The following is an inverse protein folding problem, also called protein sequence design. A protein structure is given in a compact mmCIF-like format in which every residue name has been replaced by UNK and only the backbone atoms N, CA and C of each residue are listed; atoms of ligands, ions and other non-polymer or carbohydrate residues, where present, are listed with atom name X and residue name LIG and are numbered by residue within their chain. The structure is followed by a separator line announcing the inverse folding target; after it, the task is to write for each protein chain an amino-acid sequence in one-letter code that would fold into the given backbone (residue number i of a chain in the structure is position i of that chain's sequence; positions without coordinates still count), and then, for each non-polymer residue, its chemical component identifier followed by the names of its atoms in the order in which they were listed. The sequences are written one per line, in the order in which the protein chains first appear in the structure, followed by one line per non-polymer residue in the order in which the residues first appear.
data_IF_750354462335
#
_entry.id   IF_750354462335
#
_cell.length_a   1.000
_cell.length_b   1.000
_cell.length_c   1.000
_cell.angle_alpha   90.00
_cell.angle_beta   90.00
_cell.angle_gamma   90.00
#
_symmetry.space_group_name_H-M   'P 1'
#
loop_
_entity.id
_entity.type
_entity.pdbx_description
1 polymer ?
#
# COMPACT_ATOMS: atom_id res chain seq x y z
N UNK A 1 -16.03 0.83 29.74
CA UNK A 1 -16.21 -0.47 28.15
C UNK A 1 -15.44 -1.16 28.45
N UNK A 2 -15.84 -2.61 28.23
CA UNK A 2 -15.18 -3.86 27.94
C UNK A 2 -15.37 -3.80 26.20
N UNK A 3 -14.43 -4.47 25.13
CA UNK A 3 -14.38 -5.21 24.14
C UNK A 3 -14.48 -6.46 24.11
N UNK A 4 -14.96 -7.33 24.70
CA UNK A 4 -14.68 -8.78 24.75
C UNK A 4 -14.90 -9.40 23.91
N UNK A 5 -15.42 -9.11 22.28
CA UNK A 5 -15.53 -10.13 20.84
C UNK A 5 -13.96 -9.78 20.14
N UNK A 6 -13.65 -8.08 20.44
CA UNK A 6 -12.34 -7.71 19.66
C UNK A 6 -11.01 -8.74 20.10
N UNK A 7 -11.48 -8.39 21.80
CA UNK A 7 -9.97 -9.40 21.67
C UNK A 7 -9.98 -11.05 21.90
N UNK A 8 -10.99 -11.53 20.98
CA UNK A 8 -10.90 -12.75 21.17
C UNK A 8 -10.23 -12.95 19.66
N UNK A 9 -10.11 -11.96 18.79
CA UNK A 9 -9.05 -12.18 17.46
C UNK A 9 -8.07 -12.69 18.02
N UNK A 10 -7.62 -13.82 17.08
CA UNK A 10 -5.96 -14.05 17.07
C UNK A 10 -5.32 -13.83 16.00
N UNK A 11 -5.59 -13.66 14.98
CA UNK A 11 -4.91 -13.08 13.64
C UNK A 11 -5.56 -11.77 13.08
N UNK A 12 -4.91 -11.12 11.96
CA UNK A 12 -4.80 -9.77 12.28
C UNK A 12 -5.82 -10.02 10.61
N UNK A 13 -7.32 -9.13 11.22
CA UNK A 13 -8.09 -9.19 10.78
C UNK A 13 -9.06 -7.85 9.56
N UNK A 14 -9.68 -7.93 8.63
CA UNK A 14 -9.38 -7.11 7.80
C UNK A 14 -10.90 -6.44 8.51
N UNK A 15 -11.41 -4.72 8.85
CA UNK A 15 -12.45 -4.89 9.65
C UNK A 15 -13.87 -5.25 8.69
N UNK A 16 -13.85 -5.18 6.89
CA UNK A 16 -15.01 -6.16 6.66
C UNK A 16 -15.35 -7.11 6.79
N UNK A 17 -13.95 -7.96 7.40
CA UNK A 17 -14.53 -9.56 7.49
C UNK A 17 -15.05 -9.70 9.53
N UNK A 18 -14.92 -8.24 10.48
CA UNK A 18 -15.59 -8.40 11.57
C UNK A 18 -16.41 -9.21 11.56
N UNK A 19 -17.43 -9.89 12.91
CA UNK A 19 -18.56 -9.75 13.02
C UNK A 19 -19.20 -8.58 13.31
N UNK A 20 -20.43 -8.36 13.57
CA UNK A 20 -21.12 -7.39 13.49
C UNK A 20 -21.10 -6.70 15.19
N UNK A 21 -21.09 -7.92 16.01
CA UNK A 21 -20.60 -7.62 17.29
C UNK A 21 -19.14 -7.22 17.68
N UNK A 22 -18.33 -7.30 17.35
CA UNK A 22 -17.00 -6.90 16.89
C UNK A 22 -17.06 -5.50 16.44
N UNK A 23 -17.45 -5.38 15.45
CA UNK A 23 -17.82 -3.95 14.64
C UNK A 23 -18.36 -3.08 15.99
N UNK A 24 -19.49 -3.74 16.40
CA UNK A 24 -20.18 -2.21 17.03
C UNK A 24 -19.26 -2.05 18.47
N UNK A 25 -18.74 -3.10 19.08
CA UNK A 25 -16.96 -2.93 19.91
C UNK A 25 -16.57 -1.95 19.48
N UNK A 26 -16.33 -1.89 17.94
CA UNK A 26 -14.96 -1.25 17.67
C UNK A 26 -15.73 0.23 17.62
N UNK A 27 -16.74 0.51 16.89
CA UNK A 27 -17.24 2.00 16.48
C UNK A 27 -17.37 2.49 18.21
N UNK A 28 -17.94 1.65 19.17
CA UNK A 28 -18.21 2.50 20.34
C UNK A 28 -16.83 2.82 21.27
N UNK A 29 -15.91 2.03 21.14
CA UNK A 29 -14.53 2.36 21.39
C UNK A 29 -13.64 3.12 20.69
N UNK A 30 -13.85 3.65 19.91
CA UNK A 30 -13.07 4.81 18.79
C UNK A 30 -13.94 5.70 18.92
N UNK A 31 -15.57 5.74 19.13
CA UNK A 31 -16.02 7.12 19.88
C UNK A 31 -16.09 7.37 20.81
N UNK A 32 -15.80 6.16 21.83
CA UNK A 32 -15.40 6.81 23.10
C UNK A 32 -13.91 7.31 23.23
N UNK A 33 -12.99 6.58 22.70
CA UNK A 33 -11.66 7.76 22.70
C UNK A 33 -11.43 8.95 21.56
N UNK A 34 -12.58 9.63 21.46
CA UNK A 34 -12.82 10.46 20.54
C UNK A 34 -12.51 10.65 18.72
N UNK A 35 -12.61 9.07 18.45
CA UNK A 35 -12.44 9.05 17.05
C UNK A 35 -13.74 8.72 16.12
N UNK A 36 -14.27 9.72 15.48
CA UNK A 36 -15.81 9.69 14.93
C UNK A 36 -15.63 8.73 13.75
N UNK A 37 -15.86 7.59 14.52
CA UNK A 37 -16.18 6.01 14.02
C UNK A 37 -17.54 5.75 13.35
N UNK A 38 -18.28 7.19 13.35
CA UNK A 38 -19.88 6.62 12.91
C UNK A 38 -20.83 6.37 13.58
N UNK A 39 -21.99 5.97 13.84
CA UNK A 39 -23.13 5.19 14.17
C UNK A 39 -22.97 4.05 14.60
N UNK A 40 -22.57 3.62 16.32
CA UNK A 40 -22.82 2.41 16.44
C UNK A 40 -23.69 1.35 15.96
N UNK A 41 -23.71 1.18 14.66
CA UNK A 41 -24.17 0.19 13.65
C UNK A 41 -24.02 -1.50 13.95
N UNK A 42 -22.84 -1.76 13.52
CA UNK A 42 -22.36 -3.09 13.33
C UNK A 42 -21.46 -3.06 11.62
N UNK A 43 -22.05 -1.89 10.60
CA UNK A 43 -21.21 -1.99 9.87
C UNK A 43 -20.16 -1.10 9.44
N UNK A 44 -19.03 -1.66 8.79
CA UNK A 44 -17.49 -1.09 9.13
C UNK A 44 -17.54 -0.56 7.81
N UNK A 45 -18.50 0.74 7.57
CA UNK A 45 -18.23 1.94 6.23
C UNK A 45 -16.58 2.70 6.42
N UNK A 46 -16.92 3.84 5.70
CA UNK A 46 -15.78 4.93 5.62
C UNK A 46 -15.34 5.79 7.20
N UNK A 47 -16.18 5.82 7.82
CA UNK A 47 -15.57 6.45 9.16
C UNK A 47 -15.10 5.50 10.03
N UNK A 48 -16.22 4.31 10.41
CA UNK A 48 -15.25 3.24 11.29
C UNK A 48 -13.49 3.05 10.81
N UNK A 49 -13.31 2.85 9.65
CA UNK A 49 -12.32 2.53 8.90
C UNK A 49 -10.97 3.80 8.95
N UNK A 50 -11.69 5.21 8.70
CA UNK A 50 -11.08 5.98 8.99
C UNK A 50 -10.46 6.50 10.81
N UNK A 51 -11.13 6.04 11.62
CA UNK A 51 -11.31 6.35 12.67
C UNK A 51 -10.01 5.31 13.37
N UNK A 52 -10.58 3.91 12.86
CA UNK A 52 -9.41 2.91 13.23
C UNK A 52 -7.89 3.65 12.51
N UNK A 53 -7.69 3.85 11.54
CA UNK A 53 -6.70 4.16 10.83
C UNK A 53 -5.64 5.54 11.67
N UNK A 54 -6.73 6.79 11.94
CA UNK A 54 -5.99 7.64 12.85
C UNK A 54 -6.10 6.94 14.39
N UNK A 55 -6.70 6.04 15.23
CA UNK A 55 -6.60 5.63 15.89
C UNK A 55 -5.23 4.70 16.16
N UNK A 56 -4.59 4.07 15.32
CA UNK A 56 -3.64 3.05 14.82
C UNK A 56 -2.43 4.02 14.83
N UNK A 57 -2.64 4.73 13.56
CA UNK A 57 -1.68 6.07 13.35
C UNK A 57 -1.20 7.00 14.82
N UNK A 58 -1.97 7.01 15.92
CA UNK A 58 -1.58 7.75 17.31
C UNK A 58 -1.18 7.01 17.99
N UNK A 59 -1.78 5.60 17.80
CA UNK A 59 -0.67 4.44 18.86
C UNK A 59 0.23 4.15 18.45
N UNK A 60 0.51 3.76 17.13
CA UNK A 60 1.63 3.15 16.49
C UNK A 60 2.16 3.42 15.64
N UNK A 61 2.06 4.77 15.10
CA UNK A 61 2.94 5.55 14.32
C UNK A 61 2.87 4.65 12.71
N UNK A 62 2.29 3.65 12.56
CA UNK A 62 2.00 3.18 11.09
C UNK A 62 0.92 3.04 10.96
N UNK A 63 0.66 3.08 9.32
CA UNK A 63 -0.85 3.08 8.67
C UNK A 63 -1.49 1.72 9.36
N UNK A 64 -1.98 0.47 10.09
CA UNK A 64 -2.14 -0.35 9.65
C UNK A 64 -3.59 -0.31 9.57
N UNK A 65 -4.15 -1.12 8.51
CA UNK A 65 -5.40 -1.44 8.22
C UNK A 65 -6.39 -2.54 9.37
N UNK A 66 -5.61 -3.47 9.56
CA UNK A 66 -5.86 -4.62 9.83
C UNK A 66 -6.09 -4.40 11.57
N UNK A 67 -7.53 -5.14 12.15
CA UNK A 67 -7.49 -5.39 13.55
C UNK A 67 -6.57 -6.84 14.27
N UNK A 68 -5.57 -6.33 14.86
CA UNK A 68 -5.02 -7.61 15.47
C UNK A 68 -4.88 -7.87 16.96
N UNK A 69 -4.75 -9.17 18.00
CA UNK A 69 -4.30 -8.88 19.14
C UNK A 69 -4.32 -7.56 19.93
N UNK A 70 -3.02 -7.30 19.89
CA UNK A 70 -2.02 -6.45 20.55
C UNK A 70 -2.97 -5.06 20.09
N UNK A 71 -3.10 -5.10 19.26
CA UNK A 71 -4.03 -3.55 18.91
C UNK A 71 -5.43 -3.82 19.64
N UNK A 72 -6.34 -4.62 19.86
CA UNK A 72 -7.78 -5.16 20.34
C UNK A 72 -6.72 -4.51 21.91
N UNK A 73 -6.21 -5.00 22.51
CA UNK A 73 -5.43 -4.87 23.85
C UNK A 73 -4.56 -3.77 24.22
N UNK A 74 -4.67 -2.71 22.86
CA UNK A 74 -4.08 -1.22 23.49
C UNK A 74 -5.40 -0.78 23.44
N UNK A 75 -6.31 -0.94 22.20
CA UNK A 75 -7.41 -0.37 22.62
C UNK A 75 -8.46 -0.27 23.87
N UNK A 76 -8.62 -1.79 24.46
CA UNK A 76 -9.13 -1.71 25.35
C UNK A 76 -8.12 -1.14 26.78
N UNK A 77 -6.88 -1.34 26.93
CA UNK A 77 -5.98 -0.25 27.79
C UNK A 77 -6.17 1.36 27.87
N UNK A 78 -6.40 1.63 26.58
CA UNK A 78 -6.92 3.09 26.59
C UNK A 78 -8.39 3.51 27.06
N UNK A 79 -9.08 2.62 26.83
CA UNK A 79 -10.41 2.76 27.04
C UNK A 79 -10.92 2.38 28.97
N UNK A 80 -9.59 1.99 29.75
CA UNK A 80 -9.53 2.19 30.74
C UNK A 80 -8.31 2.74 32.06
N UNK A 81 -7.25 3.67 30.88
CA UNK A 81 -6.86 4.65 31.22
C UNK A 81 -7.15 6.36 30.86
N UNK A 82 -8.91 6.14 30.21
CA UNK A 82 -9.38 7.25 30.26
C UNK A 82 -10.66 8.08 31.18
N UNK A 83 -10.01 8.69 32.25
CA UNK A 83 -10.69 9.16 33.38
C UNK A 83 -10.42 10.56 33.57
N UNK A 84 -9.84 11.30 32.89
CA UNK A 84 -10.18 12.85 32.73
C UNK A 84 -10.81 13.18 31.39
N UNK A 85 -10.93 14.44 31.70
CA UNK A 85 -12.11 15.40 30.45
C UNK A 85 -11.36 14.45 28.85
N UNK A 86 -11.91 14.23 28.05
CA UNK A 86 -11.79 13.74 26.86
C UNK A 86 -11.66 14.74 25.93
N UNK A 87 -10.22 14.57 25.97
CA UNK A 87 -9.51 15.47 24.87
C UNK A 87 -10.97 16.24 23.50
N UNK A 88 -10.66 17.62 23.22
CA UNK A 88 -11.99 17.78 22.12
C UNK A 88 -11.62 16.56 21.20
N UNK A 89 -13.03 16.42 20.49
CA UNK A 89 -12.55 15.08 19.39
C UNK A 89 -12.03 15.52 18.15
N UNK A 90 -10.85 14.68 18.01
CA UNK A 90 -9.97 14.69 17.11
C UNK A 90 -10.93 15.51 15.90
N UNK A 91 -10.26 16.46 14.85
CA UNK A 91 -11.61 16.33 14.06
C UNK A 91 -11.37 15.71 13.13
N UNK A 92 -12.89 15.34 12.78
CA UNK A 92 -13.27 14.19 11.79
C UNK A 92 -11.35 14.10 10.27
N UNK A 93 -10.82 13.33 10.60
CA UNK A 93 -10.45 12.94 9.83
C UNK A 93 -10.90 12.77 8.26
N UNK A 94 -11.65 13.98 7.64
CA UNK A 94 -12.36 13.87 6.39
C UNK A 94 -11.22 13.29 5.17
N UNK A 95 -11.57 11.97 4.87
CA UNK A 95 -10.61 11.20 4.01
C UNK A 95 -9.83 12.63 2.81
N UNK A 96 -8.56 12.68 2.79
CA UNK A 96 -8.04 13.33 2.03
C UNK A 96 -8.22 13.41 0.75
N UNK A 97 -8.88 14.69 0.21
CA UNK A 97 -9.52 14.56 -1.19
C UNK A 97 -8.20 14.19 -2.01
N UNK A 98 -7.15 14.50 -1.53
CA UNK A 98 -6.16 14.04 -2.00
C UNK A 98 -4.46 14.12 -0.78
N UNK A 99 -4.45 12.88 -0.37
CA UNK A 99 -3.49 12.51 0.45
C UNK A 99 -2.09 13.22 0.03
N UNK A 100 -1.20 14.26 1.11
CA UNK A 100 -0.13 14.45 1.01
C UNK A 100 0.60 13.34 0.26
N UNK A 101 1.72 13.91 -0.15
CA UNK A 101 3.09 12.66 -0.54
C UNK A 101 3.49 12.57 0.66
N UNK A 102 3.68 13.29 1.61
CA UNK A 102 4.29 13.25 3.10
C UNK A 102 3.46 11.89 3.94
N UNK A 103 2.35 11.66 3.43
CA UNK A 103 0.83 10.73 3.77
C UNK A 103 1.36 9.26 3.36
N UNK A 104 2.16 8.99 2.54
CA UNK A 104 2.57 7.63 1.48
C UNK A 104 3.83 7.29 2.18
N UNK A 105 4.51 8.07 3.18
CA UNK A 105 5.57 7.69 3.91
C UNK A 105 5.26 6.50 5.07
N UNK A 106 5.94 5.35 4.73
CA UNK A 106 6.12 4.51 6.08
C UNK A 106 6.82 5.47 7.50
N UNK A 107 6.22 5.60 8.54
CA UNK A 107 7.42 5.82 9.53
C UNK A 107 7.58 4.39 10.29
N UNK A 108 8.51 3.66 10.73
CA UNK A 108 8.34 2.67 11.42
C UNK A 108 9.31 2.46 12.87
N UNK A 109 7.55 3.68 13.24
CA UNK A 109 7.61 3.66 14.88
C UNK A 109 7.66 2.26 15.99
N UNK A 110 7.39 1.31 15.23
CA UNK A 110 7.19 0.32 16.15
C UNK A 110 8.91 -0.69 16.42
N UNK A 111 9.37 -0.56 15.12
CA UNK A 111 10.71 -1.34 15.05
C UNK A 111 12.00 -0.45 15.73
N UNK A 112 11.43 1.03 15.37
CA UNK A 112 12.16 2.17 16.07
C UNK A 112 12.79 1.99 17.82
N UNK A 113 12.04 1.03 18.04
CA UNK A 113 11.81 0.70 19.58
C UNK A 113 12.86 -0.46 20.28
N UNK A 114 13.43 -0.81 19.37
CA UNK A 114 14.38 -1.94 19.35
C UNK A 114 15.69 -1.06 19.68
N UNK A 115 16.01 -1.60 20.87
CA UNK A 115 17.72 -1.12 21.52
C UNK A 115 18.30 -1.93 21.21
N UNK A 116 18.77 -3.31 20.68
CA UNK A 116 19.66 -3.93 20.46
C UNK A 116 19.39 -4.68 19.49
N UNK A 117 20.41 -5.57 18.93
CA UNK A 117 19.96 -6.67 17.88
C UNK A 117 19.08 -7.86 18.45
N UNK A 118 18.08 -8.00 17.49
CA UNK A 118 16.97 -8.61 18.25
C UNK A 118 16.83 -10.02 17.34
N UNK A 119 16.62 -11.28 16.96
CA UNK A 119 16.59 -12.39 16.54
C UNK A 119 15.14 -11.70 15.59
N UNK A 120 15.07 -11.83 14.50
CA UNK A 120 14.06 -11.12 13.51
C UNK A 120 12.69 -12.01 14.60
N UNK A 121 12.54 -13.70 14.71
CA UNK A 121 11.45 -14.49 15.43
C UNK A 121 11.16 -13.88 16.31
N UNK A 122 11.83 -12.96 17.40
CA UNK A 122 11.72 -12.65 18.81
C UNK A 122 10.94 -11.34 18.92
N UNK A 123 10.17 -10.99 17.15
CA UNK A 123 9.01 -9.54 17.20
C UNK A 123 7.99 -10.07 17.46
N UNK A 124 7.54 -9.54 18.10
CA UNK A 124 5.85 -9.26 18.13
C UNK A 124 5.43 -9.58 17.05
N UNK A 125 3.87 -9.72 16.68
CA UNK A 125 3.17 -9.68 15.15
C UNK A 125 2.71 -8.45 14.38
N UNK A 126 2.85 -6.89 15.73
CA UNK A 126 2.78 -6.11 14.91
C UNK A 126 3.99 -4.92 14.26
N UNK A 127 5.17 -5.82 15.35
CA UNK A 127 6.69 -5.14 14.60
C UNK A 127 7.11 -6.15 13.55
N UNK A 128 6.35 -7.08 13.62
CA UNK A 128 6.43 -8.11 11.90
C UNK A 128 6.27 -7.29 10.91
N UNK A 129 4.94 -7.23 10.96
CA UNK A 129 3.72 -6.54 10.19
C UNK A 129 4.36 -5.43 9.88
N UNK A 130 4.86 -4.53 10.43
CA UNK A 130 5.79 -3.10 10.08
C UNK A 130 6.70 -2.92 9.30
N UNK A 131 7.56 -4.42 9.62
CA UNK A 131 9.38 -4.86 8.94
C UNK A 131 8.59 -5.38 7.84
N UNK A 132 7.53 -6.74 7.51
CA UNK A 132 7.10 -7.19 6.20
C UNK A 132 5.98 -5.59 5.43
N UNK A 133 5.61 -4.75 5.59
CA UNK A 133 5.34 -3.28 4.92
C UNK A 133 6.32 -2.64 4.47
N UNK A 134 7.30 -2.39 5.29
CA UNK A 134 8.69 -2.01 5.17
C UNK A 134 9.34 -2.44 3.73
N UNK A 135 9.47 -3.73 4.03
CA UNK A 135 10.33 -4.20 2.95
C UNK A 135 9.60 -4.93 1.83
N UNK A 136 8.07 -4.77 1.97
CA UNK A 136 7.15 -5.05 0.68
C UNK A 136 7.18 -3.45 -0.07
N UNK A 137 7.51 -2.30 0.38
CA UNK A 137 6.96 -0.96 -0.12
C UNK A 137 8.57 -0.99 -1.25
N UNK A 138 9.58 -1.39 -0.69
CA UNK A 138 10.63 -1.51 -1.21
C UNK A 138 10.89 -2.08 -2.09
N UNK A 139 10.12 -3.44 -2.61
CA UNK A 139 10.02 -4.47 -3.64
C UNK A 139 10.47 -5.81 -2.90
N UNK A 140 10.75 -5.85 -1.89
CA UNK A 140 11.23 -7.17 -0.96
C UNK A 140 10.22 -8.28 -1.37
N UNK A 141 10.07 -9.43 -1.25
CA UNK A 141 8.93 -10.65 -2.10
C UNK A 141 8.87 -11.10 -0.17
N UNK A 142 8.09 -10.26 0.35
CA UNK A 142 7.47 -10.66 2.35
C UNK A 142 6.61 -11.89 1.73
N UNK A 143 5.69 -11.80 0.83
CA UNK A 143 4.72 -12.67 1.57
C UNK A 143 3.45 -11.76 1.58
N UNK A 144 2.91 -12.66 2.18
CA UNK A 144 1.53 -11.88 2.85
C UNK A 144 2.07 -11.17 4.15
N UNK A 145 1.30 -9.28 4.35
CA UNK A 145 1.28 -8.83 5.64
C UNK A 145 0.76 -9.27 6.64
N UNK A 146 1.33 -10.71 7.20
CA UNK A 146 0.26 -11.09 8.69
C UNK A 146 0.61 -11.16 9.90
N UNK A 147 2.19 -10.37 9.53
CA UNK A 147 2.37 -9.90 11.09
C UNK A 147 3.49 -11.55 11.45
N UNK A 148 3.66 -12.49 10.66
CA UNK A 148 4.22 -14.18 10.74
C UNK A 148 5.20 -14.31 10.08
N UNK A 149 6.63 -15.20 10.92
CA UNK A 149 7.44 -15.04 10.60
C UNK A 149 7.58 -16.21 9.54
N UNK A 150 7.66 -16.38 8.53
CA UNK A 150 7.90 -17.51 7.43
C UNK A 150 9.01 -17.35 6.53
N UNK A 151 9.19 -17.93 5.50
CA UNK A 151 10.01 -18.28 4.46
C UNK A 151 10.35 -17.08 4.03
N UNK A 152 9.64 -16.43 3.40
CA UNK A 152 9.33 -15.55 2.66
C UNK A 152 9.80 -14.30 3.19
N UNK A 153 9.12 -13.98 4.34
CA UNK A 153 9.60 -12.82 5.41
C UNK A 153 11.33 -12.87 6.09
N UNK A 154 11.97 -14.28 6.09
CA UNK A 154 13.00 -14.22 6.85
C UNK A 154 14.13 -14.17 5.36
N UNK A 155 13.32 -14.58 3.61
CA UNK A 155 14.29 -14.15 2.85
C UNK A 155 14.25 -13.00 2.49
N UNK A 156 12.91 -11.81 2.20
CA UNK A 156 13.16 -10.94 2.24
C UNK A 156 13.92 -9.85 3.14
N UNK A 157 13.81 -10.38 4.78
CA UNK A 157 15.06 -9.56 5.27
C UNK A 157 16.44 -9.98 5.00
N UNK A 158 16.34 -11.00 4.38
CA UNK A 158 18.33 -11.31 4.74
C UNK A 158 18.65 -10.70 2.94
N UNK A 159 17.85 -10.46 1.91
CA UNK A 159 17.80 -9.86 0.68
C UNK A 159 18.07 -8.34 1.03
N UNK A 160 17.26 -7.42 1.63
CA UNK A 160 17.63 -6.48 2.05
C UNK A 160 18.71 -5.83 3.00
N UNK A 161 18.95 -6.88 3.87
CA UNK A 161 20.42 -6.58 4.65
C UNK A 161 21.76 -6.36 3.60
N UNK A 162 21.30 -7.77 2.82
CA UNK A 162 22.51 -8.00 1.74
C UNK A 162 22.92 -6.97 0.84
N UNK A 163 21.61 -6.03 0.16
CA UNK A 163 21.71 -5.09 -0.40
C UNK A 163 22.29 -4.06 0.22
N UNK A 164 22.15 -4.06 1.23
CA UNK A 164 22.48 -2.20 2.36
C UNK A 164 23.09 -2.46 3.86
N UNK A 165 23.48 -3.83 3.91
CA UNK A 165 24.28 -4.21 5.33
C UNK A 165 25.14 -5.57 5.34
N UNK A 166 26.27 -5.69 5.27
CA UNK A 166 26.84 -6.69 5.20
C UNK A 166 26.81 -7.25 7.02
N UNK A 167 26.20 -6.76 7.52
CA UNK A 167 26.09 -7.24 9.39
C UNK A 167 25.46 -9.00 9.05
N UNK A 168 24.97 -9.41 10.85
CA UNK A 168 24.29 -10.85 10.59
C UNK A 168 22.92 -10.34 10.36
N UNK A 169 21.92 -10.74 9.26
CA UNK A 169 21.23 -11.10 8.22
C UNK A 169 20.18 -12.01 9.42
N UNK A 170 20.11 -12.24 10.38
CA UNK A 170 19.51 -13.01 11.12
C UNK A 170 18.52 -11.87 12.11
N UNK A 171 19.03 -11.22 12.31
CA UNK A 171 19.34 -10.17 14.01
C UNK A 171 18.64 -8.93 13.11
N UNK A 172 17.70 -7.79 13.49
CA UNK A 172 17.33 -6.49 13.36
C UNK A 172 17.74 -5.38 14.98
N UNK A 173 18.12 -4.40 14.43
CA UNK A 173 18.79 -3.65 15.67
C UNK A 173 18.26 -2.31 14.87
N UNK A 174 19.31 -1.48 15.94
CA UNK A 174 18.63 0.35 15.80
C UNK A 174 19.27 1.00 14.29
N UNK A 175 20.17 0.14 13.70
CA UNK A 175 21.29 0.70 12.57
C UNK A 175 20.60 -0.26 11.47
N UNK A 176 20.21 -1.45 11.49
CA UNK A 176 19.03 -1.73 10.02
C UNK A 176 17.79 -1.00 9.96
N UNK A 177 17.23 -1.20 11.09
CA UNK A 177 16.10 0.01 11.11
C UNK A 177 16.30 1.39 10.77
N UNK A 178 17.36 1.92 11.43
CA UNK A 178 17.21 3.55 10.63
C UNK A 178 18.14 3.32 9.32
N UNK A 179 18.60 2.57 8.83
CA UNK A 179 18.49 2.50 6.69
C UNK A 179 17.32 2.24 6.23
N UNK A 180 16.47 1.14 7.13
CA UNK A 180 15.11 0.68 6.40
C UNK A 180 14.47 1.71 6.22
N UNK A 181 14.54 2.77 7.62
CA UNK A 181 13.67 3.95 7.48
C UNK A 181 13.98 4.65 6.37
N UNK A 182 15.29 4.92 6.42
CA UNK A 182 15.65 6.02 5.27
C UNK A 182 15.54 5.35 3.54
N UNK A 183 15.82 3.86 3.19
CA UNK A 183 15.19 3.65 2.43
C UNK A 183 13.26 3.93 2.13
N UNK A 184 12.73 3.73 2.94
CA UNK A 184 11.35 4.02 3.02
C UNK A 184 11.04 5.59 2.86
N UNK A 185 12.11 6.54 3.13
CA UNK A 185 11.63 8.21 2.84
C UNK A 185 12.11 8.51 1.57
N UNK A 186 12.86 7.66 0.71
CA UNK A 186 13.27 8.04 -0.53
C UNK A 186 12.06 7.01 -1.79
N UNK A 187 11.05 6.64 -0.98
CA UNK A 187 10.26 5.51 -1.75
C UNK A 187 8.57 6.55 -1.64
N UNK A 188 7.89 7.11 -2.68
CA UNK A 188 6.74 7.77 -2.42
C UNK A 188 6.65 9.42 -2.20
N UNK A 189 8.13 9.68 -1.61
CA UNK A 189 7.52 10.97 -0.58
C UNK A 189 8.63 12.09 -0.72
N UNK A 190 9.99 12.05 -1.24
CA UNK A 190 10.71 12.49 -1.69
C UNK A 190 11.27 13.70 -2.45
N UNK A 191 9.56 13.74 -3.45
CA UNK A 191 9.76 14.60 -4.46
C UNK A 191 8.44 15.58 -4.70
N UNK A 192 8.28 16.40 -4.84
CA UNK A 192 6.94 16.85 -5.55
C UNK A 192 7.16 17.24 -7.11
N UNK A 193 6.22 16.20 -7.72
CA UNK A 193 6.21 15.86 -9.26
C UNK A 193 5.20 16.93 -9.76
N UNK A 194 5.30 17.17 -11.24
CA UNK A 194 4.44 18.41 -11.99
C UNK A 194 3.39 17.17 -12.46
N UNK A 195 2.22 16.96 -12.41
CA UNK A 195 1.45 16.00 -12.93
C UNK A 195 0.23 16.68 -14.03
N UNK A 196 0.81 18.01 -14.65
CA UNK A 196 -0.07 18.62 -14.85
C UNK A 196 -0.07 18.81 -16.20
N UNK A 197 1.39 18.22 -16.82
CA UNK A 197 2.18 18.24 -18.10
C UNK A 197 2.33 16.54 -18.23
N UNK A 198 2.37 16.37 -19.86
CA UNK A 198 2.53 14.75 -19.96
C UNK A 198 3.63 14.13 -19.76
N UNK A 199 4.85 15.43 -19.80
CA UNK A 199 6.16 15.53 -19.57
C UNK A 199 6.47 15.58 -18.19
N UNK A 200 5.58 16.44 -17.14
CA UNK A 200 6.08 15.82 -15.38
C UNK A 200 5.61 14.81 -15.05
N UNK A 201 4.58 13.93 -15.97
CA UNK A 201 4.33 12.70 -15.51
C UNK A 201 5.52 12.05 -15.93
N UNK A 202 5.83 11.66 -17.14
CA UNK A 202 7.04 10.82 -17.87
C UNK A 202 8.08 11.12 -17.02
N UNK A 203 8.75 12.50 -16.19
CA UNK A 203 9.65 12.20 -15.39
C UNK A 203 8.99 11.63 -13.91
N UNK A 204 7.84 11.91 -13.59
CA UNK A 204 7.53 11.32 -12.63
C UNK A 204 7.80 9.42 -12.45
N UNK A 205 7.66 9.25 -13.57
CA UNK A 205 7.33 7.52 -14.05
C UNK A 205 9.03 7.39 -13.93
N UNK A 206 10.06 7.71 -14.60
CA UNK A 206 10.93 7.70 -14.95
C UNK A 206 12.06 7.77 -13.23
N UNK A 207 11.55 8.95 -12.34
CA UNK A 207 11.98 8.97 -11.25
C UNK A 207 11.75 7.83 -10.37
N UNK A 208 10.42 7.17 -10.50
CA UNK A 208 9.94 6.27 -9.36
C UNK A 208 10.15 4.78 -10.18
N UNK A 209 10.39 4.79 -11.03
CA UNK A 209 11.30 3.77 -11.49
C UNK A 209 12.28 3.14 -10.92
N UNK A 210 13.54 4.52 -11.13
CA UNK A 210 14.69 4.43 -10.55
C UNK A 210 15.06 4.20 -8.78
N UNK A 211 13.98 4.86 -8.45
CA UNK A 211 13.58 4.54 -6.99
C UNK A 211 13.54 3.42 -6.44
N UNK A 212 13.00 2.37 -7.14
CA UNK A 212 11.90 1.26 -6.76
C UNK A 212 13.12 0.63 -7.70
N UNK A 213 14.21 0.55 -7.98
CA UNK A 213 15.17 -0.03 -8.68
C UNK A 213 14.42 -1.02 -9.93
N UNK A 214 13.76 0.00 -10.94
CA UNK A 214 13.22 -0.72 -12.16
C UNK A 214 14.51 0.84 -13.41
N UNK A 215 15.74 0.20 -13.44
CA UNK A 215 16.49 0.62 -13.77
C UNK A 215 17.03 0.63 -15.15
N UNK A 216 16.70 -0.31 -15.98
CA UNK A 216 17.30 -0.36 -17.41
C UNK A 216 16.41 0.50 -18.50
N UNK A 217 16.69 0.99 -19.28
CA UNK A 217 16.05 1.87 -20.43
C UNK A 217 14.52 1.46 -21.31
N UNK A 218 15.07 -0.19 -21.07
CA UNK A 218 14.14 -1.45 -21.64
C UNK A 218 12.96 -1.08 -20.73
N UNK A 219 13.24 -1.69 -19.23
CA UNK A 219 12.23 -1.84 -18.38
C UNK A 219 11.33 -0.21 -18.27
N UNK A 220 11.73 0.73 -18.57
CA UNK A 220 10.88 1.70 -18.10
C UNK A 220 10.81 2.60 -19.47
N UNK A 221 11.31 2.33 -20.55
CA UNK A 221 10.22 2.66 -21.58
C UNK A 221 9.07 1.54 -22.07
N UNK A 222 9.02 0.01 -21.34
CA UNK A 222 7.84 -0.63 -21.61
C UNK A 222 6.86 0.03 -20.23
N UNK A 223 7.15 0.62 -18.96
CA UNK A 223 6.51 1.35 -18.22
C UNK A 223 5.68 2.65 -18.51
N UNK A 224 6.74 2.91 -19.49
CA UNK A 224 6.02 4.38 -20.34
C UNK A 224 4.94 3.73 -21.05
N UNK A 225 5.02 2.77 -22.46
CA UNK A 225 4.58 2.62 -23.31
C UNK A 225 3.47 1.94 -22.33
N UNK A 226 3.19 1.24 -21.58
CA UNK A 226 2.16 0.67 -20.76
C UNK A 226 1.42 1.73 -20.38
N UNK A 227 1.60 2.88 -19.50
CA UNK A 227 0.88 4.01 -19.30
C UNK A 227 0.09 5.00 -20.75
N UNK A 228 0.78 5.32 -21.45
CA UNK A 228 0.24 5.14 -22.97
C UNK A 228 -0.62 5.10 -23.09
N UNK A 229 -0.77 3.49 -23.06
CA UNK A 229 -1.82 2.73 -23.38
C UNK A 229 -3.37 2.82 -22.44
N UNK A 230 -2.82 2.91 -21.34
CA UNK A 230 -4.26 2.18 -20.51
C UNK A 230 -4.48 3.65 -20.11
N UNK A 231 -3.89 5.22 -20.36
CA UNK A 231 -4.58 6.06 -19.86
C UNK A 231 -5.04 7.14 -21.29
N UNK A 232 -5.08 6.46 -21.89
CA UNK A 232 -5.26 6.61 -23.99
C UNK A 232 -4.80 7.77 -24.58
N UNK A 233 -3.67 7.97 -24.10
CA UNK A 233 -1.99 8.70 -24.22
C UNK A 233 -1.97 10.13 -23.44
N UNK A 234 -2.89 10.20 -22.56
CA UNK A 234 -3.16 11.43 -21.97
C UNK A 234 -2.28 11.38 -20.69
N UNK A 235 -1.40 10.48 -19.79
CA UNK A 235 -0.75 10.13 -18.99
C UNK A 235 -1.33 11.06 -17.65
N UNK A 236 -2.39 10.38 -17.72
CA UNK A 236 -3.53 11.02 -16.86
C UNK A 236 -3.98 9.73 -15.61
N UNK A 237 -4.08 9.91 -14.46
CA UNK A 237 -4.90 8.68 -14.03
C UNK A 237 -6.37 8.66 -14.61
N UNK A 238 -6.89 7.49 -15.10
CA UNK A 238 -8.40 7.18 -15.45
C UNK A 238 -9.22 6.28 -14.76
N UNK A 239 -10.56 6.58 -15.03
CA UNK A 239 -11.39 5.50 -14.25
C UNK A 239 -11.71 4.79 -15.61
N UNK A 240 -11.99 3.29 -15.33
CA UNK A 240 -12.40 2.47 -16.19
C UNK A 240 -13.97 3.13 -17.00
N UNK A 241 -13.93 3.22 -18.08
CA UNK A 241 -15.14 3.27 -18.92
C UNK A 241 -15.26 5.10 -18.56
N UNK A 242 -14.23 6.21 -18.34
CA UNK A 242 -14.57 7.25 -17.74
C UNK A 242 -15.55 8.14 -18.06
N UNK A 243 -15.82 8.01 -19.72
CA UNK A 243 -17.36 8.59 -20.51
C UNK A 243 -18.54 8.41 -20.02
N UNK A 244 -18.68 7.10 -19.42
CA UNK A 244 -19.46 6.78 -19.16
C UNK A 244 -20.18 6.85 -17.48
N UNK A 245 -21.17 7.22 -17.15
CA UNK A 245 -21.87 7.39 -15.80
C UNK A 245 -21.45 6.34 -14.71
N UNK A 246 -21.31 6.40 -13.09
CA UNK A 246 -21.17 5.61 -11.88
C UNK A 246 -22.36 4.63 -11.93
N UNK A 247 -23.34 5.28 -12.75
CA UNK A 247 -24.74 4.14 -12.17
C UNK A 247 -24.70 3.17 -13.80
N UNK A 248 -24.06 3.78 -14.53
CA UNK A 248 -23.59 2.68 -15.50
C UNK A 248 -22.66 1.62 -15.40
N UNK A 249 -21.58 2.00 -14.76
CA UNK A 249 -20.71 1.55 -13.75
C UNK A 249 -20.83 0.57 -12.66
N UNK A 250 -21.84 1.03 -11.85
CA UNK A 250 -22.35 0.03 -10.78
C UNK A 250 -23.77 -0.91 -11.71
N UNK A 251 -24.06 -0.89 -12.49
CA UNK A 251 -24.84 -1.75 -13.02
C UNK A 251 -24.21 -3.04 -14.12
N UNK A 252 -23.03 -2.47 -14.64
CA UNK A 252 -22.45 -3.17 -16.03
C UNK A 252 -20.86 -4.15 -14.81
N UNK A 253 -20.38 -3.54 -14.55
CA UNK A 253 -18.78 -3.76 -14.25
C UNK A 253 -18.83 -4.92 -12.98
N UNK A 254 -18.73 -6.24 -13.18
CA UNK A 254 -18.77 -6.97 -12.48
C UNK A 254 -18.54 -6.87 -10.64
N UNK A 255 -16.97 -6.09 -10.96
CA UNK A 255 -16.48 -5.69 -9.67
C UNK A 255 -16.59 -4.61 -8.99
N UNK A 256 -17.66 -3.89 -9.39
CA UNK A 256 -17.73 -2.74 -8.57
C UNK A 256 -17.95 -2.59 -7.06
N UNK A 257 -17.45 -1.77 -6.62
CA UNK A 257 -16.86 -0.90 -6.85
C UNK A 257 -15.30 -0.56 -7.15
N UNK A 258 -15.11 -1.69 -7.17
CA UNK A 258 -13.51 -1.47 -7.36
C UNK A 258 -13.18 -1.83 -9.21
N UNK A 259 -13.85 -1.33 -10.26
CA UNK A 259 -13.72 -1.17 -11.16
C UNK A 259 -12.00 -0.53 -11.69
N UNK A 260 -11.78 -0.40 -12.56
CA UNK A 260 -10.10 0.32 -12.74
C UNK A 260 -10.06 1.28 -12.47
N UNK A 261 -8.70 1.98 -11.85
CA UNK A 261 -8.15 3.08 -11.98
C UNK A 261 -7.25 3.33 -11.99
N UNK A 262 -6.42 4.68 -11.72
CA UNK A 262 -4.82 4.69 -11.92
C UNK A 262 -4.38 4.68 -13.52
N UNK A 263 -3.10 4.69 -13.33
CA UNK A 263 -2.18 4.36 -14.73
C UNK A 263 -2.12 3.23 -15.10
N UNK A 264 -3.08 2.29 -14.74
CA UNK A 264 -2.50 0.87 -14.74
C UNK A 264 -4.01 0.14 -14.62
N UNK A 265 -4.98 1.22 -14.17
CA UNK A 265 -6.36 0.29 -14.14
C UNK A 265 -6.38 -0.66 -13.23
N UNK A 266 -6.43 -0.33 -12.18
CA UNK A 266 -6.25 -1.54 -10.90
C UNK A 266 -7.76 -2.04 -10.63
N UNK A 267 -8.26 -3.17 -10.48
CA UNK A 267 -9.35 -3.46 -10.17
C UNK A 267 -9.36 -4.87 -9.31
N UNK A 268 -10.72 -5.49 -8.84
CA UNK A 268 -10.79 -6.31 -7.61
C UNK A 268 -10.60 -6.00 -6.20
N UNK A 269 -11.67 -5.73 -5.20
CA UNK A 269 -11.15 -5.48 -3.71
C UNK A 269 -10.12 -6.30 -3.18
N UNK A 270 -9.85 -7.24 -3.55
CA UNK A 270 -8.29 -7.60 -3.35
C UNK A 270 -6.94 -6.57 -3.65
N UNK A 271 -7.04 -6.21 -4.89
CA UNK A 271 -6.13 -5.38 -5.12
C UNK A 271 -5.88 -4.24 -4.10
N UNK A 272 -7.38 -3.72 -4.18
CA UNK A 272 -8.17 -2.40 -3.72
C UNK A 272 -7.04 -2.52 -2.16
N UNK A 273 -7.13 -3.67 -1.54
CA UNK A 273 -7.18 -4.21 -0.56
C UNK A 273 -5.60 -4.44 0.08
N UNK A 274 -4.79 -4.62 -0.81
CA UNK A 274 -3.46 -4.84 -0.85
C UNK A 274 -2.62 -3.80 -1.11
N UNK A 275 -2.82 -2.71 -1.80
CA UNK A 275 -2.23 -1.92 -1.93
C UNK A 275 -3.03 -0.78 -0.81
N UNK A 276 -3.75 -0.83 -0.07
CA UNK A 276 -4.28 -0.10 1.31
C UNK A 276 -3.39 -0.26 1.93
N UNK A 277 -3.21 -2.19 2.62
CA UNK A 277 -2.00 -2.52 3.29
C UNK A 277 -0.73 -2.08 3.07
N UNK A 278 -0.56 -1.65 1.51
CA UNK A 278 1.10 -1.41 1.60
C UNK A 278 1.28 0.04 1.58
N UNK A 279 0.37 0.96 1.12
CA UNK A 279 0.37 2.46 1.46
C UNK A 279 -0.29 2.63 2.44
N UNK A 280 -0.91 2.46 3.73
CA UNK A 280 -1.67 3.13 4.84
C UNK A 280 -2.70 3.61 4.44
N UNK A 281 -3.19 3.70 3.21
CA UNK A 281 -4.90 4.61 2.95
C UNK A 281 -5.75 3.36 3.16
N UNK A 282 -6.98 3.87 2.92
CA UNK A 282 -8.28 2.59 3.24
C UNK A 282 -8.54 3.13 1.20
N UNK A 283 -7.95 2.34 0.47
CA UNK A 283 -8.43 2.44 -0.74
C UNK A 283 -9.60 1.57 -1.14
N UNK A 284 -9.85 0.53 -0.16
CA UNK A 284 -11.20 0.09 -0.38
C UNK A 284 -12.53 0.50 0.46
N UNK A 285 -12.56 1.40 1.10
CA UNK A 285 -13.63 2.66 1.58
C UNK A 285 -12.96 4.02 0.35
N UNK A 286 -12.35 3.98 -0.01
CA UNK A 286 -12.17 5.15 -1.01
C UNK A 286 -11.37 4.87 -1.89
N UNK A 287 -12.18 4.09 -3.03
CA UNK A 287 -11.35 3.54 -4.07
C UNK A 287 -10.82 4.70 -4.75
N UNK A 288 -11.45 5.75 -5.05
CA UNK A 288 -11.49 6.89 -6.05
C UNK A 288 -9.77 7.51 -5.19
N UNK A 289 -9.39 7.20 -4.19
CA UNK A 289 -7.81 7.44 -4.22
C UNK A 289 -6.95 6.82 -4.81
N UNK A 290 -7.02 5.83 -5.56
CA UNK A 290 -6.32 5.64 -6.83
C UNK A 290 -5.99 5.87 -7.68
N UNK A 291 -6.95 7.14 -8.32
CA UNK A 291 -6.97 8.35 -8.99
C UNK A 291 -5.69 9.40 -8.75
N UNK A 292 -5.42 9.29 -7.33
CA UNK A 292 -4.28 10.17 -6.85
C UNK A 292 -2.78 9.68 -7.90
N UNK A 293 -2.74 10.97 -7.77
CA UNK A 293 -1.44 10.64 -9.12
C UNK A 293 -0.12 9.91 -8.22
N UNK A 294 0.01 10.59 -7.42
CA UNK A 294 1.61 10.04 -6.44
C UNK A 294 1.00 8.29 -6.09
N UNK A 295 -0.45 8.32 -5.83
CA UNK A 295 -0.68 6.44 -5.07
C UNK A 295 -0.56 5.91 -6.70
N UNK A 296 -1.22 6.34 -8.17
CA UNK A 296 -1.07 5.88 -8.93
C UNK A 296 0.32 5.35 -9.20
N UNK A 297 1.03 6.37 -9.56
CA UNK A 297 1.95 6.57 -9.62
C UNK A 297 3.19 5.27 -8.89
N UNK A 298 2.81 5.55 -7.53
CA UNK A 298 3.48 4.02 -6.90
C UNK A 298 3.06 2.92 -7.33
N UNK A 299 1.90 2.70 -6.92
CA UNK A 299 1.00 1.22 -7.85
C UNK A 299 1.84 0.68 -9.06
N UNK A 300 1.70 1.50 -10.12
CA UNK A 300 2.19 1.36 -11.25
C UNK A 300 3.35 0.38 -11.12
N UNK A 301 4.81 1.29 -10.92
CA UNK A 301 6.05 0.83 -10.60
C UNK A 301 6.31 -0.20 -9.31
N UNK A 302 5.46 -0.02 -8.51
CA UNK A 302 5.63 -1.23 -7.54
C UNK A 302 4.76 -2.33 -8.05
N UNK A 303 3.76 -2.07 -8.81
CA UNK A 303 3.26 -3.72 -9.56
C UNK A 303 4.09 -4.39 -10.42
N UNK A 304 4.93 -3.65 -11.35
CA UNK A 304 5.65 -4.04 -12.15
C UNK A 304 6.59 -5.04 -11.36
N UNK A 305 7.05 -4.06 -10.16
CA UNK A 305 8.33 -4.94 -9.57
C UNK A 305 8.11 -5.72 -8.89
N UNK A 306 7.13 -5.97 -8.60
CA UNK A 306 7.00 -7.28 -7.57
C UNK A 306 5.67 -8.16 -8.27
N UNK A 307 5.12 -7.97 -9.59
CA UNK A 307 3.94 -8.45 -9.57
C UNK A 307 2.88 -8.80 -9.29
N UNK A 308 2.56 -7.41 -8.72
CA UNK A 308 1.34 -7.52 -7.77
C UNK A 308 0.02 -8.08 -8.19
N UNK A 309 -0.29 -7.55 -9.51
CA UNK A 309 -1.57 -8.19 -10.07
C UNK A 309 -1.07 -9.28 -11.06
N UNK A 310 -0.60 -10.10 -11.27
CA UNK A 310 -0.76 -11.25 -12.55
C UNK A 310 0.27 -12.41 -11.87
N UNK A 311 1.18 -11.94 -10.71
CA UNK A 311 2.11 -12.80 -9.88
C UNK A 311 3.45 -12.20 -11.11
N UNK A 312 3.28 -11.80 -12.06
CA UNK A 312 4.89 -11.56 -13.14
C UNK A 312 5.02 -10.12 -13.07
N UNK A 313 6.60 -10.17 -12.80
CA UNK A 313 7.21 -9.01 -12.67
C UNK A 313 7.77 -8.95 -13.96
N UNK A 314 8.32 -7.58 -14.47
CA UNK A 314 9.06 -6.80 -15.42
C UNK A 314 10.13 -7.81 -15.29
N UNK A 315 11.28 -7.98 -14.46
CA UNK A 315 12.49 -8.56 -14.89
C UNK A 315 12.01 -10.40 -15.27
N UNK A 316 11.16 -10.53 -15.30
CA UNK A 316 10.64 -11.83 -16.05
C UNK A 316 11.00 -11.91 -17.51
N UNK A 317 10.46 -10.83 -18.42
CA UNK A 317 10.51 -10.73 -19.49
C UNK A 317 11.59 -9.60 -20.22
N UNK A 318 12.33 -8.84 -18.62
CA UNK A 318 13.07 -7.18 -19.51
C UNK A 318 14.21 -7.44 -17.99
N UNK A 319 15.28 -7.74 -18.43
CA UNK A 319 16.29 -8.27 -17.68
C UNK A 319 18.11 -7.40 -18.68
N UNK A 320 18.76 -7.53 -17.76
CA UNK A 320 20.14 -7.54 -18.57
C UNK A 320 20.68 -8.39 -19.91
N UNK A 321 19.61 -9.40 -20.12
CA UNK A 321 20.40 -10.34 -20.97
C UNK A 321 19.05 -10.89 -22.26
N UNK A 322 17.65 -10.18 -21.55
CA UNK A 322 16.65 -10.21 -22.32
C UNK A 322 16.02 -9.05 -22.35
N UNK A 323 15.25 -8.69 -23.68
CA UNK A 323 13.75 -7.75 -23.71
C UNK A 323 12.97 -7.90 -24.60
N UNK A 324 11.84 -8.99 -23.80
CA UNK A 324 10.55 -9.39 -24.24
C UNK A 324 9.49 -8.57 -24.44
N UNK A 325 9.35 -7.68 -24.96
CA UNK A 325 8.55 -6.43 -24.65
C UNK A 325 6.56 -6.71 -25.09
N UNK A 326 6.46 -7.99 -25.86
CA UNK A 326 5.28 -8.80 -26.06
C UNK A 326 4.75 -9.66 -25.66
N UNK A 327 5.95 -10.54 -24.67
CA UNK A 327 5.38 -11.10 -23.49
C UNK A 327 4.97 -10.23 -22.01
N UNK A 328 6.21 -8.99 -21.78
CA UNK A 328 5.82 -7.97 -20.21
C UNK A 328 4.55 -7.67 -20.45
N UNK A 329 3.23 -7.66 -21.50
CA UNK A 329 2.04 -7.21 -21.51
C UNK A 329 1.40 -8.33 -19.98
N UNK A 330 1.74 -9.40 -19.84
CA UNK A 330 1.51 -10.32 -18.62
C UNK A 330 1.78 -9.63 -17.30
N UNK A 331 2.21 -8.65 -17.27
CA UNK A 331 2.19 -7.87 -16.02
C UNK A 331 1.48 -7.45 -15.42
N UNK A 332 0.49 -6.78 -16.38
CA UNK A 332 -0.32 -6.32 -16.37
C UNK A 332 -1.64 -6.92 -16.77
N UNK A 333 -1.68 -7.60 -17.42
CA UNK A 333 -3.06 -8.58 -18.34
C UNK A 333 -2.65 -9.26 -19.19
N UNK A 334 -3.92 -10.12 -19.64
CA UNK A 334 -3.10 -11.15 -20.53
C UNK A 334 -1.95 -10.92 -21.56
N UNK A 335 -2.49 -11.21 -22.94
CA UNK A 335 -1.78 -10.83 -23.73
C UNK A 335 -2.80 -9.76 -25.07
N UNK A 336 -3.58 -9.26 -24.11
CA UNK A 336 -4.52 -8.08 -25.11
C UNK A 336 -3.61 -6.92 -25.12
N UNK A 337 -3.29 -6.42 -26.22
CA UNK A 337 -2.46 -5.65 -27.40
C UNK A 337 -0.94 -5.46 -26.65
N UNK A 338 -0.82 -7.10 -26.62
CA UNK A 338 0.71 -6.99 -26.53
C UNK A 338 1.34 -6.22 -27.64
N UNK A 339 1.06 -6.81 -28.50
CA UNK A 339 2.45 -6.22 -30.11
C UNK A 339 2.09 -4.93 -30.13
N UNK A 340 1.03 -3.94 -30.01
CA UNK A 340 0.78 -2.50 -29.28
C UNK A 340 1.52 -1.82 -28.87
N UNK A 341 1.77 -2.30 -27.41
CA UNK A 341 2.04 -1.91 -26.44
C UNK A 341 3.58 -2.45 -26.42
N UNK A 342 4.22 -3.46 -27.32
CA UNK A 342 5.44 -3.60 -26.99
C UNK A 342 6.17 -2.30 -28.42
N UNK A 343 5.06 -2.17 -29.41
CA UNK A 343 5.72 -1.08 -30.58
C UNK A 343 5.88 -0.10 -29.66
N UNK A 344 4.75 0.37 -28.81
CA UNK A 344 5.17 2.09 -27.98
C UNK A 344 6.29 1.85 -27.44
N UNK A 345 6.78 0.86 -26.41
CA UNK A 345 7.77 0.55 -26.01
C UNK A 345 9.01 0.55 -26.73
N UNK A 346 9.47 0.13 -27.96
CA UNK A 346 10.17 0.45 -28.70
C UNK A 346 10.16 1.95 -29.14
N UNK A 347 9.57 2.57 -29.57
CA UNK A 347 9.91 4.17 -29.66
C UNK A 347 10.27 4.80 -28.65
N UNK A 348 9.83 4.56 -27.39
CA UNK A 348 10.14 5.14 -25.96
C UNK A 348 11.42 4.64 -25.94
N UNK A 349 11.92 3.71 -26.25
CA UNK A 349 13.45 3.11 -26.68
C UNK A 349 14.66 4.04 -27.16
N UNK A 350 14.07 4.17 -28.23
CA UNK A 350 14.71 4.97 -29.25
C UNK A 350 15.09 6.45 -28.81
N UNK A 351 14.37 6.91 -28.47
CA UNK A 351 14.01 8.20 -27.56
C UNK A 351 14.69 8.45 -26.68
N UNK A 352 15.61 7.71 -25.59
CA UNK A 352 15.99 7.52 -24.61
C UNK A 352 17.94 7.49 -24.94
#
# INVERSE_FOLDING_TARGET
MKIEKLLKLTELTPISQLKKDQVRELQAALNKLGFNAGPVDGAPGSKTRNAWLAFIAAAFGTNMILIGPDAARLLQKKLGGSTGPVDPPKPPVDPPKDPDPGDLTLKLKLLAKIRRDTPIGDLNREQLRELQTGLYRLGYPVGELDGLIGTKTRTAWAEFEKDVYGGNKLLIGPVSVDILQKKLDKVGSGRIHDFSTKEGTIEAIIWECSVQKIGLKTQIAYVLATVEWETGRTFKPVKEAYWLSEEWREENLRYFPYYGRGFVQITWERNYQKYSEILGIDLVANPDLAMNENIALFILVHGFKTGAFTGRKITDYIDDTKTEFVDARRCINGTDHDEDIAKLAENYLEAM
#
